data_IF_257858955859
#
_entry.id   IF_257858955859
#
_cell.length_a   1.000
_cell.length_b   1.000
_cell.length_c   1.000
_cell.angle_alpha   90.00
_cell.angle_beta   90.00
_cell.angle_gamma   90.00
#
_symmetry.space_group_name_H-M   'P 1'
#
loop_
_entity.id
_entity.type
_entity.pdbx_description
1 polymer ?
#
# COMPACT_ATOMS: atom_id res chain seq x y z
N UNK A 1 4.87 19.50 14.44
CA UNK A 1 5.53 19.27 13.19
C UNK A 1 6.03 18.19 12.42
N UNK A 2 6.17 17.04 11.56
CA UNK A 2 6.60 16.03 11.24
C UNK A 2 7.42 16.41 9.55
N UNK A 3 8.74 15.92 9.64
CA UNK A 3 9.89 16.00 8.35
C UNK A 3 10.24 14.86 8.43
N UNK A 4 10.42 14.10 6.95
CA UNK A 4 10.81 13.10 6.78
C UNK A 4 11.58 12.76 5.40
N UNK A 5 12.69 12.29 5.02
CA UNK A 5 13.15 12.35 4.10
C UNK A 5 12.84 10.79 3.60
N UNK A 6 12.41 10.80 2.15
CA UNK A 6 12.57 9.52 2.15
C UNK A 6 13.16 8.52 1.62
N UNK A 7 14.91 9.01 1.54
CA UNK A 7 15.95 8.24 1.41
C UNK A 7 16.42 7.38 3.05
N UNK A 8 15.74 8.63 3.93
CA UNK A 8 16.08 7.79 4.81
C UNK A 8 15.36 6.93 5.65
N UNK A 9 14.11 6.68 5.15
CA UNK A 9 13.01 5.93 5.49
C UNK A 9 13.34 4.51 4.56
N UNK A 10 13.71 4.89 3.26
CA UNK A 10 14.53 4.05 2.55
C UNK A 10 15.31 2.93 3.19
N UNK A 11 15.10 3.35 3.65
CA UNK A 11 16.93 2.43 4.24
C UNK A 11 16.60 2.19 6.21
N UNK A 12 15.20 2.44 6.45
CA UNK A 12 14.66 1.87 7.96
C UNK A 12 14.09 0.87 7.74
N UNK A 13 13.44 0.25 9.00
CA UNK A 13 12.43 -0.72 9.40
C UNK A 13 11.28 -0.40 8.77
N UNK A 14 10.73 1.12 8.44
CA UNK A 14 9.79 1.34 7.86
C UNK A 14 9.68 1.54 6.26
N UNK A 15 10.53 0.92 5.28
CA UNK A 15 10.36 0.73 4.35
C UNK A 15 10.31 -0.94 4.50
N UNK A 16 8.80 -1.36 4.39
CA UNK A 16 8.52 -2.49 3.76
C UNK A 16 8.59 -3.26 2.67
N UNK A 17 9.04 -4.23 2.15
CA UNK A 17 9.35 -5.02 0.85
C UNK A 17 8.83 -6.89 1.11
N UNK A 18 8.22 -6.96 -0.19
CA UNK A 18 7.64 -7.88 -0.38
C UNK A 18 8.14 -8.46 -1.71
N UNK A 19 8.00 -9.67 -2.22
CA UNK A 19 8.85 -10.08 -3.51
C UNK A 19 8.36 -9.38 -4.91
N UNK A 20 7.28 -8.61 -4.24
CA UNK A 20 6.36 -7.81 -5.93
C UNK A 20 6.74 -6.47 -5.41
N UNK A 21 6.64 -5.78 -4.58
CA UNK A 21 6.75 -4.37 -4.31
C UNK A 21 7.61 -4.23 -3.07
N UNK A 22 7.90 -2.76 -2.99
CA UNK A 22 8.12 -2.13 -1.50
C UNK A 22 7.77 -1.00 -1.19
N UNK A 23 7.51 -0.24 -0.26
CA UNK A 23 6.46 0.34 0.82
C UNK A 23 7.09 1.45 1.67
N UNK A 24 7.71 2.44 1.00
CA UNK A 24 8.45 3.51 2.55
C UNK A 24 6.94 4.38 2.87
N UNK A 25 7.40 3.89 4.30
CA UNK A 25 5.96 4.47 5.18
C UNK A 25 6.00 5.79 5.85
N UNK A 26 5.70 6.83 5.20
CA UNK A 26 6.16 8.34 5.50
C UNK A 26 5.39 8.86 7.03
N UNK A 27 3.97 8.25 6.95
CA UNK A 27 3.05 8.46 8.06
C UNK A 27 2.17 7.41 8.09
N UNK A 28 2.43 7.21 9.39
CA UNK A 28 1.82 5.80 10.14
C UNK A 28 0.67 6.22 10.98
N UNK A 29 -0.48 5.53 11.67
CA UNK A 29 -1.27 5.76 12.47
C UNK A 29 -0.74 6.46 13.86
N UNK A 30 0.54 5.84 14.54
CA UNK A 30 1.55 6.83 15.60
C UNK A 30 1.67 8.12 15.44
N UNK A 31 1.91 8.49 13.71
CA UNK A 31 1.66 9.81 13.39
C UNK A 31 0.61 10.58 13.65
N UNK A 32 -0.97 10.47 14.38
CA UNK A 32 -2.19 10.65 14.42
C UNK A 32 -2.54 11.70 13.73
N UNK A 33 -2.13 11.74 12.05
CA UNK A 33 -2.70 12.63 11.00
C UNK A 33 -4.17 11.94 10.48
N UNK A 34 -4.98 11.14 10.71
CA UNK A 34 -5.70 10.54 10.79
C UNK A 34 -5.69 9.55 9.39
N UNK A 35 -4.83 9.59 8.52
CA UNK A 35 -4.25 8.49 7.65
C UNK A 35 -2.98 8.49 7.19
N UNK A 36 -2.64 7.61 6.35
CA UNK A 36 -1.30 6.97 6.40
C UNK A 36 -0.64 7.43 5.17
N UNK A 37 0.70 7.52 4.67
CA UNK A 37 0.88 7.63 3.79
C UNK A 37 2.38 7.06 3.54
N UNK A 38 2.30 7.07 1.96
CA UNK A 38 3.32 6.02 2.00
C UNK A 38 3.64 6.15 -0.02
N UNK A 39 4.99 6.20 -0.23
CA UNK A 39 5.54 6.04 -1.32
C UNK A 39 6.25 4.38 -1.82
N UNK A 40 5.48 3.61 -2.60
CA UNK A 40 5.27 2.26 -2.86
C UNK A 40 6.02 2.42 -4.48
N UNK A 41 7.18 1.84 -4.49
CA UNK A 41 7.33 0.42 -5.61
C UNK A 41 6.95 -0.31 -5.89
N UNK A 42 5.82 -0.54 -7.36
CA UNK A 42 5.62 -1.96 -7.36
C UNK A 42 6.17 -2.34 -8.44
N UNK A 43 6.77 -3.56 -8.87
CA UNK A 43 7.57 -4.29 -9.76
C UNK A 43 7.36 -4.58 -11.34
N UNK A 44 8.39 -4.24 -12.05
CA UNK A 44 7.46 -4.62 -13.14
C UNK A 44 7.37 -6.29 -13.66
N UNK A 45 6.84 -6.87 -14.00
CA UNK A 45 6.42 -8.43 -14.74
C UNK A 45 5.52 -8.70 -13.65
N UNK A 46 5.34 -8.07 -12.42
CA UNK A 46 4.35 -8.74 -11.56
C UNK A 46 3.07 -8.68 -11.88
N UNK A 47 2.53 -9.70 -11.16
CA UNK A 47 0.89 -9.56 -11.15
C UNK A 47 0.86 -9.82 -9.29
N UNK A 48 -0.07 -8.08 -9.36
CA UNK A 48 -0.17 -7.90 -7.55
C UNK A 48 -1.57 -8.37 -7.32
N UNK A 49 -2.54 -9.02 -6.51
CA UNK A 49 -3.59 -9.21 -6.20
C UNK A 49 -3.82 -8.58 -4.83
N UNK A 50 -5.02 -7.99 -4.87
CA UNK A 50 -5.23 -6.56 -3.19
C UNK A 50 -6.53 -6.48 -2.96
N UNK A 51 -6.72 -6.40 -1.68
CA UNK A 51 -8.26 -6.26 -1.04
C UNK A 51 -8.17 -6.16 -0.13
N UNK A 52 -8.47 -4.26 0.03
CA UNK A 52 -8.85 -3.77 1.61
C UNK A 52 -9.88 -4.00 1.97
N UNK A 53 -9.84 -4.59 2.84
CA UNK A 53 -11.94 -4.73 3.16
C UNK A 53 -11.38 -3.98 4.46
N UNK A 54 -10.70 -3.42 4.83
CA UNK A 54 -10.53 -2.58 6.25
C UNK A 54 -10.29 -1.15 6.08
N UNK A 55 -9.61 -0.83 5.13
CA UNK A 55 -8.95 0.58 4.06
C UNK A 55 -10.02 0.62 2.90
N UNK A 56 -9.87 2.02 2.57
CA UNK A 56 -9.82 2.84 1.53
C UNK A 56 -8.68 3.47 0.99
N UNK A 57 -8.40 3.29 -0.18
CA UNK A 57 -7.15 3.74 -0.59
C UNK A 57 -7.44 4.78 -1.90
N UNK A 58 -6.34 5.71 -1.88
CA UNK A 58 -6.18 6.46 -3.07
C UNK A 58 -4.65 6.84 -3.37
N UNK A 59 -4.91 6.32 -4.80
CA UNK A 59 -3.01 6.08 -4.88
C UNK A 59 -3.18 6.90 -6.50
N UNK A 60 -1.75 7.93 -6.41
CA UNK A 60 -1.56 8.48 -7.16
C UNK A 60 -0.06 8.11 -8.15
N UNK A 61 -0.57 7.38 -9.63
CA UNK A 61 1.04 6.72 -9.88
C UNK A 61 1.97 8.28 -10.56
N UNK A 62 3.10 8.24 -10.18
CA UNK A 62 4.33 9.05 -10.10
C UNK A 62 4.86 9.07 -11.42
N UNK A 63 5.40 7.56 -11.53
CA UNK A 63 6.30 6.78 -12.84
C UNK A 63 6.21 5.48 -13.44
N UNK A 64 6.34 5.43 -14.36
CA UNK A 64 6.05 4.11 -14.85
C UNK A 64 4.74 3.78 -15.58
N UNK A 65 4.50 2.56 -16.06
CA UNK A 65 3.21 2.18 -16.68
C UNK A 65 2.65 0.52 -16.55
N UNK A 66 1.47 0.25 -16.60
CA UNK A 66 0.73 -0.25 -16.51
C UNK A 66 -0.86 -0.22 -16.46
N UNK A 67 -1.11 -1.72 -15.51
CA UNK A 67 -2.80 -1.76 -15.66
C UNK A 67 -3.27 -2.02 -14.29
N UNK A 68 -4.59 -1.34 -13.95
CA UNK A 68 -4.99 -1.93 -12.85
C UNK A 68 -6.35 -2.57 -13.40
N UNK A 69 -6.87 -4.02 -13.04
CA UNK A 69 -8.27 -4.51 -13.31
C UNK A 69 -9.04 -4.66 -11.92
N UNK A 70 -10.40 -3.71 -12.24
CA UNK A 70 -11.31 -4.28 -10.61
C UNK A 70 -11.99 -5.64 -11.54
N UNK A 71 -11.86 -6.38 -10.17
CA UNK A 71 -12.61 -7.47 -10.05
C UNK A 71 -14.08 -8.34 -10.12
N UNK A 72 -14.36 -6.93 -9.69
CA UNK A 72 -16.07 -6.59 -9.46
C UNK A 72 -16.87 -6.07 -10.86
N UNK A 73 -15.99 -5.36 -12.09
CA UNK A 73 -16.59 -5.22 -13.00
C UNK A 73 -16.42 -5.71 -14.41
N UNK A 74 -14.80 -6.22 -13.90
CA UNK A 74 -13.58 -6.81 -14.94
C UNK A 74 -13.09 -5.34 -16.36
N UNK A 75 -12.95 -4.44 -15.37
CA UNK A 75 -12.55 -3.08 -16.11
C UNK A 75 -11.88 -3.13 -15.84
N UNK A 76 -10.91 -3.12 -17.21
CA UNK A 76 -9.45 -2.59 -17.16
C UNK A 76 -8.95 -1.04 -17.29
N UNK A 77 -8.27 -0.60 -16.25
CA UNK A 77 -7.91 1.15 -16.59
C UNK A 77 -5.73 0.56 -16.51
N UNK A 78 -5.23 1.59 -18.07
CA UNK A 78 -4.63 1.97 -17.95
C UNK A 78 -3.51 2.73 -16.72
N UNK A 79 -2.58 2.52 -16.56
CA UNK A 79 -1.74 3.27 -15.48
C UNK A 79 -0.78 4.01 -16.02
N UNK A 80 -0.30 5.63 -15.88
CA UNK A 80 0.49 6.12 -16.47
C UNK A 80 0.98 7.30 -15.36
N UNK A 81 1.95 7.93 -15.44
CA UNK A 81 2.23 8.96 -14.50
C UNK A 81 0.85 10.16 -14.63
N UNK A 82 0.26 10.33 -13.70
CA UNK A 82 -0.71 11.35 -13.45
C UNK A 82 -1.77 10.56 -13.41
N UNK A 83 -2.03 9.20 -13.84
CA UNK A 83 -3.32 8.63 -13.46
C UNK A 83 -3.44 8.39 -11.28
N UNK A 84 -4.69 8.69 -11.58
CA UNK A 84 -5.57 8.38 -10.23
C UNK A 84 -6.24 7.45 -9.87
N UNK A 85 -6.00 6.50 -9.25
CA UNK A 85 -7.41 5.47 -8.87
C UNK A 85 -7.54 5.83 -7.19
N UNK A 86 -8.81 5.52 -6.99
CA UNK A 86 -9.31 5.31 -5.50
C UNK A 86 -9.90 3.91 -5.57
N UNK A 87 -9.97 2.94 -4.22
CA UNK A 87 -10.72 1.98 -4.25
C UNK A 87 -11.92 2.12 -2.81
N UNK A 88 -12.42 3.11 -3.66
CA UNK A 88 -13.30 3.64 -3.04
C UNK A 88 -14.79 2.71 -2.13
N UNK A 89 -14.87 1.95 -2.56
CA UNK A 89 -15.39 0.60 -2.60
C UNK A 89 -15.22 -0.80 -1.91
N UNK A 90 -13.86 -0.96 -1.45
CA UNK A 90 -12.94 -1.99 -0.75
C UNK A 90 -12.87 -2.72 -2.13
N UNK A 91 -12.75 -2.17 -3.27
CA UNK A 91 -12.46 -3.20 -4.75
C UNK A 91 -11.53 -3.92 -4.38
N UNK A 92 -11.70 -5.06 -5.20
CA UNK A 92 -10.68 -6.28 -5.24
C UNK A 92 -9.93 -6.18 -6.66
N UNK A 93 -9.07 -5.91 -6.57
CA UNK A 93 -8.85 -5.64 -8.20
C UNK A 93 -6.75 -6.45 -8.17
N UNK A 94 -6.46 -6.23 -9.34
CA UNK A 94 -5.50 -7.06 -9.82
C UNK A 94 -4.46 -5.56 -10.76
N UNK A 95 -2.98 -5.42 -10.21
CA UNK A 95 -2.11 -4.26 -10.86
C UNK A 95 -1.33 -5.32 -11.33
N UNK A 96 -1.28 -4.64 -12.59
CA UNK A 96 -0.19 -5.90 -13.57
C UNK A 96 1.09 -4.51 -13.94
N UNK A 97 1.90 -3.94 -13.36
CA UNK A 97 3.51 -3.38 -13.68
C UNK A 97 3.65 -3.70 -14.67
N UNK A 98 4.07 -3.08 -16.09
CA UNK A 98 4.98 -3.30 -17.03
C UNK A 98 5.89 -2.58 -16.83
N UNK A 99 6.52 -1.30 -16.69
CA UNK A 99 7.51 -1.29 -15.76
C UNK A 99 7.37 -1.19 -14.33
N UNK A 100 8.56 -0.70 -13.72
CA UNK A 100 8.14 -0.74 -12.29
C UNK A 100 7.71 0.64 -12.20
N UNK A 101 6.39 1.00 -10.95
CA UNK A 101 5.33 1.83 -10.67
C UNK A 101 5.63 2.41 -9.57
N UNK A 102 5.85 3.93 -9.78
CA UNK A 102 6.30 4.81 -8.31
C UNK A 102 5.03 5.19 -8.43
N UNK A 103 4.34 4.93 -6.61
CA UNK A 103 2.97 6.27 -6.48
C UNK A 103 3.10 6.37 -5.03
N UNK A 104 2.67 7.20 -4.67
CA UNK A 104 1.91 7.64 -3.68
C UNK A 104 0.74 7.54 -3.08
N UNK A 105 0.53 6.94 -1.87
CA UNK A 105 -0.33 5.92 -1.71
C UNK A 105 -1.24 6.83 -0.49
N UNK A 106 -3.00 6.89 -0.13
CA UNK A 106 -2.96 7.63 1.22
C UNK A 106 -4.09 6.05 1.53
N UNK A 107 -4.07 5.85 2.57
CA UNK A 107 -4.83 5.10 3.42
C UNK A 107 -5.76 5.86 4.28
N UNK A 108 -7.27 5.17 4.71
CA UNK A 108 -7.58 5.74 5.63
C UNK A 108 -8.87 4.42 5.97
N UNK A 109 -8.90 4.01 7.00
CA UNK A 109 -8.03 4.87 8.23
C UNK A 109 -6.26 4.55 8.16
N UNK A 110 -5.56 4.94 9.08
CA UNK A 110 -4.40 4.77 9.14
C UNK A 110 -3.46 3.25 8.89
N UNK A 111 -3.03 2.53 7.76
CA UNK A 111 -1.95 1.53 8.11
C UNK A 111 -1.39 1.70 9.87
N UNK A 112 -1.15 1.14 10.37
CA UNK A 112 -0.57 0.67 11.57
C UNK A 112 1.24 0.60 11.52
N UNK A 113 1.31 -0.05 10.72
CA UNK A 113 2.80 -0.66 10.40
C UNK A 113 3.11 -1.89 10.87
N UNK A 114 2.37 -2.58 11.69
CA UNK A 114 2.10 -3.95 12.42
C UNK A 114 1.53 -4.89 11.51
N UNK A 115 0.84 -4.59 10.95
CA UNK A 115 -0.23 -4.97 9.61
C UNK A 115 0.67 -5.45 9.15
N UNK A 116 0.78 -7.47 9.20
CA UNK A 116 1.22 -8.68 7.51
C UNK A 116 0.59 -8.00 6.82
N UNK A 117 0.95 -7.89 4.93
CA UNK A 117 -0.06 -8.22 4.54
C UNK A 117 0.25 -10.01 4.23
N UNK A 118 -1.46 -10.47 4.07
CA UNK A 118 -1.33 -11.59 4.54
C UNK A 118 -1.40 -12.25 2.83
N UNK A 119 -1.83 -13.27 2.58
CA UNK A 119 -1.59 -14.15 1.18
C UNK A 119 -3.07 -13.14 -0.24
N UNK A 120 -3.73 -12.25 0.43
CA UNK A 120 -4.73 -11.53 0.19
C UNK A 120 -4.15 -9.73 -0.72
N UNK A 121 -2.47 -9.81 -0.06
CA UNK A 121 -2.36 -8.19 -0.13
C UNK A 121 -2.70 -8.01 0.93
N UNK A 122 -3.86 -7.87 1.55
CA UNK A 122 -4.40 -6.88 2.45
C UNK A 122 -3.75 -6.72 4.06
N UNK A 123 -4.36 -5.63 4.43
CA UNK A 123 -4.26 -4.98 5.72
C UNK A 123 -5.12 -6.26 6.62
N UNK A 124 -4.63 -6.42 7.39
CA UNK A 124 -5.96 -7.35 8.75
C UNK A 124 -6.29 -5.63 9.66
N UNK A 125 -7.86 -6.16 10.13
CA UNK A 125 -8.30 -4.91 10.54
C UNK A 125 -7.52 -4.87 12.21
N UNK A 126 -6.94 -4.20 12.75
CA UNK A 126 -6.16 -3.91 14.13
C UNK A 126 -7.16 -4.70 15.38
N UNK A 127 -8.23 -5.15 15.01
CA UNK A 127 -9.26 -6.31 15.66
C UNK A 127 -8.68 -7.59 16.02
N UNK A 128 -7.95 -8.28 14.90
CA UNK A 128 -7.61 -9.16 14.42
C UNK A 128 -5.87 -9.31 14.22
N UNK A 129 -5.38 -8.46 15.03
CA UNK A 129 -3.64 -8.55 15.42
C UNK A 129 -3.65 -9.87 16.51
N UNK A 130 -3.72 -10.62 16.70
CA UNK A 130 -3.39 -11.19 17.74
C UNK A 130 -2.13 -10.59 18.42
N UNK A 131 -2.11 -10.03 20.11
CA UNK A 131 -0.74 -9.93 20.72
C UNK A 131 -0.13 -11.01 20.94
N UNK A 132 1.11 -11.73 20.70
CA UNK A 132 1.59 -12.43 21.25
C UNK A 132 2.23 -11.41 22.83
N UNK A 133 1.78 -12.56 23.68
CA UNK A 133 2.08 -11.90 25.06
C UNK A 133 3.89 -11.95 25.36
N UNK A 134 4.27 -10.49 25.57
CA UNK A 134 5.58 -10.16 25.19
C UNK A 134 6.35 -11.48 26.46
N UNK A 135 7.25 -12.21 25.97
CA UNK A 135 7.61 -12.55 26.45
C UNK A 135 8.69 -12.24 28.14
N UNK A 136 7.66 -11.94 29.18
CA UNK A 136 8.60 -11.99 30.39
C UNK A 136 10.17 -12.84 30.70
N UNK A 137 11.20 -12.24 30.84
CA UNK A 137 12.37 -12.49 31.37
C UNK A 137 12.45 -11.63 32.31
#
# INVERSE_FOLDING_TARGET
MIVRKLQDIRKSDRNVKSAQWESARLLLKDDNMGFSFHVTTMYAGEEIHMHYQNHLEAVLVLKGNGTIEDLGTGITHQLASGVMYALNAHDKHIVRPQTDILCACVFNPPVTGKEVHDESGAYPAEADMVREPALSN
#
